data_IF_596193614999
#
_entry.id   IF_596193614999
#
_cell.length_a   1.000
_cell.length_b   1.000
_cell.length_c   1.000
_cell.angle_alpha   90.00
_cell.angle_beta   90.00
_cell.angle_gamma   90.00
#
_symmetry.space_group_name_H-M   'P 1'
#
loop_
_entity.id
_entity.type
_entity.pdbx_description
1 polymer ?
#
# COMPACT_ATOMS: atom_id res chain seq x y z
N UNK A 1 54.47 -8.16 27.67
CA UNK A 1 53.17 -8.53 27.63
C UNK A 1 53.70 -10.13 27.52
N UNK A 2 52.86 -11.13 28.29
CA UNK A 2 53.03 -12.58 28.03
C UNK A 2 52.76 -12.87 26.58
N UNK A 3 54.09 -14.16 26.44
CA UNK A 3 53.55 -14.84 25.35
C UNK A 3 51.78 -15.01 24.73
N UNK A 4 50.98 -15.97 26.63
CA UNK A 4 49.75 -15.77 26.23
C UNK A 4 48.66 -14.69 25.67
N UNK A 5 49.25 -13.59 26.10
CA UNK A 5 48.28 -12.35 25.59
C UNK A 5 47.93 -12.37 24.40
N UNK A 6 49.80 -12.02 23.89
CA UNK A 6 50.09 -11.97 22.85
C UNK A 6 49.19 -12.73 21.32
N UNK A 7 48.97 -14.25 22.02
CA UNK A 7 48.09 -15.54 21.29
C UNK A 7 46.43 -15.13 21.27
N UNK A 8 46.46 -14.63 22.31
CA UNK A 8 45.16 -14.08 22.57
C UNK A 8 44.45 -12.88 21.58
N UNK A 9 45.37 -11.98 21.62
CA UNK A 9 44.78 -10.91 20.88
C UNK A 9 44.93 -11.27 19.19
N UNK A 10 45.72 -12.26 18.86
CA UNK A 10 45.87 -12.53 17.54
C UNK A 10 44.82 -13.33 17.09
N UNK A 11 44.48 -14.63 18.21
CA UNK A 11 43.08 -15.10 17.66
C UNK A 11 41.91 -14.59 17.62
N UNK A 12 41.82 -13.20 18.66
CA UNK A 12 40.85 -12.50 18.16
C UNK A 12 40.89 -11.60 17.06
N UNK A 13 41.69 -10.90 17.02
CA UNK A 13 42.14 -10.42 15.28
C UNK A 13 42.10 -11.12 14.05
N UNK A 14 42.12 -11.93 14.41
CA UNK A 14 41.66 -13.71 13.36
C UNK A 14 40.02 -13.80 13.40
N UNK A 15 39.32 -14.04 14.59
CA UNK A 15 38.00 -14.04 14.47
C UNK A 15 37.37 -13.20 14.31
N UNK A 16 38.12 -11.71 14.29
CA UNK A 16 37.23 -10.38 14.02
C UNK A 16 37.79 -10.15 11.89
N UNK A 17 38.17 -10.88 11.91
CA UNK A 17 38.53 -10.55 10.38
C UNK A 17 38.08 -11.55 9.60
N UNK A 18 37.49 -12.84 10.26
CA UNK A 18 36.85 -14.16 9.97
C UNK A 18 35.06 -14.05 10.12
N UNK A 19 34.97 -13.17 11.15
CA UNK A 19 33.45 -12.10 11.40
C UNK A 19 33.09 -11.28 10.46
N UNK A 20 34.63 -10.55 9.69
CA UNK A 20 34.35 -9.55 9.05
C UNK A 20 34.26 -9.78 7.17
N UNK A 21 34.83 -10.80 7.26
CA UNK A 21 34.47 -11.46 6.16
C UNK A 21 33.18 -12.44 5.95
N UNK A 22 33.11 -12.61 6.72
CA UNK A 22 31.71 -13.52 6.74
C UNK A 22 30.45 -12.75 6.49
N UNK A 23 30.68 -11.45 7.20
CA UNK A 23 29.21 -10.49 7.22
C UNK A 23 29.49 -9.74 5.87
N UNK A 24 30.87 -9.34 5.32
CA UNK A 24 30.95 -9.30 3.92
C UNK A 24 30.44 -9.88 2.70
N UNK A 25 30.55 -11.22 2.73
CA UNK A 25 30.35 -11.88 1.91
C UNK A 25 28.71 -12.24 1.83
N UNK A 26 27.93 -12.04 2.99
CA UNK A 26 26.57 -11.94 2.88
C UNK A 26 25.59 -10.89 2.63
N UNK A 27 26.44 -9.90 2.46
CA UNK A 27 25.63 -8.23 1.91
C UNK A 27 26.02 -7.77 0.78
N UNK A 28 27.38 -8.75 -0.24
CA UNK A 28 27.70 -7.94 -1.52
C UNK A 28 27.21 -8.84 -2.41
N UNK A 29 25.98 -10.06 -2.41
CA UNK A 29 25.63 -10.97 -3.29
C UNK A 29 24.23 -11.23 -3.67
N UNK A 30 22.95 -9.92 -3.38
CA UNK A 30 21.64 -10.41 -3.16
C UNK A 30 21.44 -9.01 -4.46
N UNK A 31 20.06 -10.03 -4.99
CA UNK A 31 19.25 -8.67 -5.80
C UNK A 31 18.50 -8.89 -4.87
N UNK A 32 18.12 -7.10 -4.90
CA UNK A 32 17.36 -6.42 -3.72
C UNK A 32 15.93 -6.29 -3.92
N UNK A 33 15.17 -7.07 -4.07
CA UNK A 33 13.62 -6.71 -4.17
C UNK A 33 13.14 -6.01 -3.49
N UNK A 34 12.42 -4.86 -4.60
CA UNK A 34 12.27 -3.70 -3.78
C UNK A 34 10.34 -3.66 -4.17
N UNK A 35 9.68 -4.34 -4.63
CA UNK A 35 8.49 -4.69 -5.52
C UNK A 35 8.34 -5.53 -6.20
N UNK A 36 6.59 -6.57 -5.87
CA UNK A 36 6.26 -7.24 -6.43
C UNK A 36 5.65 -6.59 -7.48
N UNK A 37 4.88 -7.12 -7.97
CA UNK A 37 3.87 -6.93 -9.17
C UNK A 37 3.00 -8.22 -9.94
N UNK A 38 1.61 -8.71 -9.19
CA UNK A 38 1.35 -9.89 -9.25
C UNK A 38 -0.28 -9.77 -10.13
N UNK A 39 -0.29 -10.34 -10.91
CA UNK A 39 -1.09 -10.66 -11.83
C UNK A 39 -1.65 -12.59 -12.43
N UNK A 40 -3.39 -12.34 -11.62
CA UNK A 40 -3.79 -13.59 -12.41
C UNK A 40 -4.54 -13.72 -13.07
N UNK A 41 -3.73 -14.72 -14.43
CA UNK A 41 -4.62 -14.80 -15.70
C UNK A 41 -5.88 -15.91 -15.86
N UNK A 42 -6.87 -16.71 -15.96
CA UNK A 42 -7.51 -17.88 -16.14
C UNK A 42 -6.41 -19.15 -16.20
N UNK A 43 -5.45 -19.19 -17.32
CA UNK A 43 -4.65 -19.76 -17.12
C UNK A 43 -3.49 -20.36 -16.53
N UNK A 44 -2.58 -18.83 -15.78
CA UNK A 44 -1.37 -18.74 -15.24
C UNK A 44 -1.65 -18.01 -14.28
N UNK A 45 -0.43 -17.82 -13.52
CA UNK A 45 0.24 -16.65 -13.05
C UNK A 45 1.43 -15.99 -13.69
N UNK A 46 1.37 -14.55 -13.54
CA UNK A 46 2.61 -13.79 -14.36
C UNK A 46 3.20 -12.86 -12.74
N UNK A 47 4.37 -13.10 -12.44
CA UNK A 47 4.92 -12.62 -11.57
C UNK A 47 5.89 -11.64 -12.03
N UNK A 48 6.49 -10.18 -11.59
CA UNK A 48 6.88 -9.20 -12.10
C UNK A 48 8.25 -9.10 -10.84
N UNK A 49 9.33 -8.53 -11.34
CA UNK A 49 10.10 -8.65 -9.50
C UNK A 49 10.58 -7.26 -10.17
N UNK A 50 10.22 -6.28 -9.73
CA UNK A 50 11.21 -4.95 -9.48
C UNK A 50 12.99 -5.07 -8.34
N UNK A 51 13.57 -5.01 -8.48
CA UNK A 51 14.85 -5.17 -8.12
C UNK A 51 16.10 -4.07 -8.87
N UNK A 52 17.08 -4.06 -7.57
CA UNK A 52 18.05 -3.72 -7.31
C UNK A 52 19.42 -4.10 -7.37
N UNK A 53 20.33 -3.90 -8.17
CA UNK A 53 21.37 -4.98 -8.09
C UNK A 53 22.55 -3.52 -7.77
N UNK A 54 23.48 -4.18 -6.90
CA UNK A 54 24.62 -3.97 -6.67
C UNK A 54 25.88 -3.96 -7.17
N UNK A 55 26.00 -2.85 -8.20
CA UNK A 55 27.26 -2.60 -8.70
C UNK A 55 28.24 -2.79 -8.43
N UNK A 56 28.90 -3.66 -8.29
CA UNK A 56 30.54 -3.77 -8.08
C UNK A 56 30.97 -2.30 -7.89
N UNK A 57 31.34 -1.30 -7.02
CA UNK A 57 31.70 -0.42 -6.60
C UNK A 57 33.30 0.00 -7.50
N UNK A 58 32.75 -0.28 -9.12
CA UNK A 58 34.02 0.17 -9.36
C UNK A 58 34.42 2.16 -9.60
N UNK A 59 35.66 2.43 -8.98
CA UNK A 59 35.61 3.51 -8.77
C UNK A 59 35.50 4.93 -9.38
N UNK A 60 34.09 5.06 -8.58
CA UNK A 60 33.96 5.99 -9.50
C UNK A 60 32.35 6.99 -8.10
N UNK A 61 32.01 8.18 -7.58
CA UNK A 61 31.10 8.87 -7.16
C UNK A 61 29.70 8.28 -7.52
N UNK A 62 28.93 7.75 -6.65
CA UNK A 62 27.39 7.62 -6.80
C UNK A 62 27.09 7.04 -8.14
N UNK A 63 27.24 6.16 -8.56
CA UNK A 63 26.11 5.28 -9.21
C UNK A 63 24.69 5.02 -8.36
N UNK A 64 23.90 5.54 -8.95
CA UNK A 64 22.52 5.38 -8.64
C UNK A 64 22.22 3.79 -8.83
N UNK A 65 21.95 2.59 -7.59
CA UNK A 65 21.90 1.25 -8.74
C UNK A 65 20.71 1.76 -9.07
N UNK A 66 20.37 0.96 -10.36
CA UNK A 66 19.49 0.81 -11.42
C UNK A 66 18.50 0.14 -10.77
N UNK A 67 17.62 0.30 -11.01
CA UNK A 67 16.39 -0.19 -10.72
C UNK A 67 15.87 -1.05 -12.12
N UNK A 68 15.53 -2.06 -12.00
CA UNK A 68 15.50 -3.31 -13.00
C UNK A 68 14.07 -3.97 -12.96
N UNK A 69 13.48 -4.73 -13.99
CA UNK A 69 12.21 -5.53 -13.79
C UNK A 69 12.31 -7.09 -14.70
N UNK A 70 12.07 -7.78 -13.72
CA UNK A 70 12.14 -9.34 -14.65
C UNK A 70 10.86 -10.17 -14.13
N UNK A 71 10.76 -10.48 -14.93
CA UNK A 71 9.48 -11.42 -14.36
C UNK A 71 8.94 -12.84 -15.05
N UNK A 72 8.25 -13.96 -14.41
CA UNK A 72 8.06 -15.27 -14.45
C UNK A 72 6.79 -15.33 -14.41
N UNK A 73 6.38 -16.91 -15.78
CA UNK A 73 4.84 -17.55 -15.13
C UNK A 73 5.04 -18.40 -14.86
N UNK A 74 3.78 -19.21 -14.27
CA UNK A 74 3.90 -20.10 -13.52
C UNK A 74 2.40 -20.62 -13.71
N UNK A 75 1.74 -22.22 -13.02
CA UNK A 75 0.43 -22.29 -12.61
C UNK A 75 -0.11 -21.97 -11.79
N UNK A 76 0.80 -21.80 -10.60
CA UNK A 76 0.66 -21.50 -9.31
C UNK A 76 1.62 -20.18 -8.65
N UNK A 77 1.18 -19.16 -7.96
CA UNK A 77 1.60 -17.61 -7.37
C UNK A 77 3.35 -18.72 -7.51
N UNK A 78 3.58 -19.65 -6.62
CA UNK A 78 4.82 -19.79 -5.69
C UNK A 78 5.66 -20.65 -7.50
N UNK A 79 5.38 -20.56 -8.34
CA UNK A 79 5.86 -21.36 -9.61
C UNK A 79 6.13 -20.39 -10.37
N UNK A 80 5.33 -19.03 -10.78
CA UNK A 80 5.59 -18.06 -11.36
C UNK A 80 6.62 -17.20 -11.11
N UNK A 81 6.34 -17.24 -9.35
CA UNK A 81 7.94 -16.37 -8.65
C UNK A 81 9.36 -17.07 -8.75
N UNK A 82 9.28 -18.52 -8.56
CA UNK A 82 10.26 -19.19 -8.84
C UNK A 82 10.75 -18.93 -10.18
N UNK A 83 9.86 -18.80 -10.89
CA UNK A 83 10.45 -18.77 -12.74
C UNK A 83 11.14 -17.19 -12.77
N UNK A 84 10.44 -16.13 -11.95
CA UNK A 84 10.61 -14.70 -11.68
C UNK A 84 12.20 -14.88 -11.69
N UNK A 85 12.33 -15.46 -10.03
CA UNK A 85 14.09 -15.76 -9.59
C UNK A 85 14.80 -16.17 -10.46
N UNK A 86 14.63 -17.13 -10.95
CA UNK A 86 15.66 -17.54 -12.22
C UNK A 86 16.53 -16.17 -12.82
N UNK A 87 15.35 -15.63 -13.50
CA UNK A 87 16.07 -14.45 -14.10
C UNK A 87 16.96 -13.20 -13.38
N UNK A 88 17.11 -13.41 -12.14
CA UNK A 88 18.10 -12.43 -10.98
C UNK A 88 19.23 -12.68 -11.25
N UNK A 89 20.20 -11.53 -11.50
CA UNK A 89 21.41 -12.23 -11.82
C UNK A 89 22.17 -12.65 -10.55
N UNK A 90 21.70 -12.45 -9.27
CA UNK A 90 21.68 -13.35 -7.71
C UNK A 90 20.71 -13.73 -7.05
N UNK A 91 20.76 -14.10 -5.91
CA UNK A 91 20.11 -14.67 -4.68
C UNK A 91 18.92 -13.55 -4.61
N UNK A 92 17.42 -13.72 -4.66
CA UNK A 92 16.84 -12.78 -4.67
C UNK A 92 16.76 -12.23 -2.33
N UNK A 93 16.58 -10.81 -2.32
CA UNK A 93 16.61 -10.33 -1.03
C UNK A 93 15.18 -9.56 -0.78
N UNK A 94 14.18 -10.35 -0.22
CA UNK A 94 12.69 -9.44 0.21
C UNK A 94 12.91 -8.40 0.95
N UNK A 95 13.50 -8.57 1.98
CA UNK A 95 13.70 -7.92 3.16
C UNK A 95 13.31 -6.33 3.33
N UNK A 96 13.69 -5.49 1.77
CA UNK A 96 13.17 -4.73 1.48
C UNK A 96 12.10 -3.94 0.45
N UNK A 97 11.70 -5.30 0.34
CA UNK A 97 10.03 -5.22 -0.09
C UNK A 97 9.10 -4.63 0.70
N UNK A 98 8.84 -3.33 -0.58
CA UNK A 98 7.89 -2.12 0.10
C UNK A 98 6.82 -2.57 -0.49
N UNK A 99 6.75 -2.45 -1.66
CA UNK A 99 5.31 -2.56 -2.39
C UNK A 99 4.80 -3.88 -2.80
N UNK A 100 3.86 -3.68 -3.13
CA UNK A 100 2.92 -4.79 -3.52
C UNK A 100 1.70 -4.42 -4.81
N UNK A 101 2.08 -4.54 -5.84
CA UNK A 101 1.20 -4.10 -7.21
C UNK A 101 0.42 -5.54 -7.53
N UNK A 102 -0.83 -5.05 -7.45
CA UNK A 102 -2.07 -6.29 -7.93
C UNK A 102 -2.55 -5.90 -9.24
N UNK A 103 -2.84 -6.73 -10.15
CA UNK A 103 -3.73 -5.98 -11.45
C UNK A 103 -4.78 -5.99 -11.26
N UNK A 104 -5.85 -4.73 -12.32
CA UNK A 104 -7.34 -4.17 -11.51
C UNK A 104 -8.10 -5.04 -12.23
N UNK A 105 -7.66 -6.29 -12.96
CA UNK A 105 -8.73 -7.56 -13.58
C UNK A 105 -8.71 -8.07 -12.55
N UNK A 106 -7.74 -9.06 -11.60
CA UNK A 106 -7.71 -9.99 -10.77
C UNK A 106 -7.33 -9.71 -9.60
N UNK A 107 -7.73 -8.62 -8.76
CA UNK A 107 -7.37 -8.20 -7.58
C UNK A 107 -7.79 -9.06 -5.95
N UNK A 108 -8.84 -9.67 -6.40
CA UNK A 108 -9.35 -10.61 -5.10
C UNK A 108 -8.95 -11.83 -5.27
N UNK A 109 -8.33 -12.55 -6.56
CA UNK A 109 -7.50 -13.94 -6.15
C UNK A 109 -6.57 -13.45 -5.92
N UNK A 110 -5.73 -12.58 -6.37
CA UNK A 110 -4.28 -12.04 -5.88
C UNK A 110 -4.14 -11.83 -4.63
N UNK A 111 -4.49 -11.55 -4.14
CA UNK A 111 -4.82 -10.69 -2.48
C UNK A 111 -4.50 -12.06 -1.38
N UNK A 112 -5.58 -13.04 -2.03
CA UNK A 112 -6.21 -14.08 -1.10
C UNK A 112 -4.93 -15.44 -1.15
N UNK A 113 -3.78 -15.33 -2.19
CA UNK A 113 -2.97 -15.92 -2.62
C UNK A 113 -1.70 -15.36 -1.87
N UNK A 114 -1.80 -14.34 -2.16
CA UNK A 114 -0.53 -13.33 -1.34
C UNK A 114 -0.43 -13.52 0.22
N UNK A 115 -1.84 -13.83 0.85
CA UNK A 115 -1.12 -13.66 2.65
C UNK A 115 -0.47 -15.31 2.57
N UNK A 116 -0.78 -16.32 2.23
CA UNK A 116 -0.12 -17.66 2.76
C UNK A 116 1.67 -17.35 2.08
N UNK A 117 1.70 -16.84 0.69
CA UNK A 117 3.04 -16.19 0.26
C UNK A 117 3.84 -15.22 1.23
N UNK A 118 3.30 -14.24 1.69
CA UNK A 118 3.63 -13.63 2.82
C UNK A 118 4.20 -14.05 4.29
N UNK A 119 3.26 -14.80 5.18
CA UNK A 119 2.98 -15.50 6.19
C UNK A 119 3.96 -16.66 5.53
N UNK A 120 4.44 -16.94 4.87
CA UNK A 120 5.64 -18.50 5.29
C UNK A 120 7.05 -18.12 5.13
N UNK A 121 6.97 -16.92 4.00
CA UNK A 121 8.03 -16.62 3.47
C UNK A 121 9.09 -15.21 4.93
N UNK A 122 9.91 -15.62 5.65
CA UNK A 122 10.31 -15.30 6.52
C UNK A 122 10.84 -13.31 6.32
N UNK A 123 11.07 -13.53 4.67
CA UNK A 123 12.15 -12.44 4.26
C UNK A 123 10.93 -11.24 4.05
N UNK A 124 9.77 -11.77 3.47
CA UNK A 124 8.71 -11.06 3.35
C UNK A 124 7.66 -10.24 4.33
N UNK A 125 7.04 -9.15 4.35
CA UNK A 125 6.42 -8.06 5.07
C UNK A 125 5.19 -7.91 5.01
N UNK A 126 4.05 -8.08 5.82
CA UNK A 126 3.03 -8.17 5.83
C UNK A 126 2.48 -6.88 6.02
N UNK A 127 3.52 -5.83 5.87
CA UNK A 127 3.75 -4.49 6.48
C UNK A 127 4.37 -3.79 5.27
N UNK A 128 4.22 -4.64 4.14
CA UNK A 128 4.40 -3.83 2.35
C UNK A 128 3.28 -3.43 2.57
N UNK A 129 3.34 -2.05 1.51
CA UNK A 129 2.10 -1.73 0.81
C UNK A 129 1.54 -1.61 -0.62
N UNK A 130 0.05 -1.71 -0.48
CA UNK A 130 -0.66 -2.40 -1.80
C UNK A 130 -1.10 -1.45 -2.85
N UNK A 131 -1.10 -1.48 -3.74
CA UNK A 131 -1.28 -0.78 -5.01
C UNK A 131 -1.65 -1.42 -6.10
N UNK A 132 -2.86 -1.04 -6.53
CA UNK A 132 -3.78 -1.70 -7.61
C UNK A 132 -2.95 -0.87 -9.11
N UNK A 133 -2.83 -1.97 -10.01
CA UNK A 133 -1.69 -1.47 -11.40
C UNK A 133 -2.84 -1.76 -12.97
N UNK A 134 -2.44 -0.79 -13.56
CA UNK A 134 -3.09 -1.15 -15.03
C UNK A 134 -1.94 -0.55 -16.12
N UNK A 135 -1.55 -1.37 -17.27
CA UNK A 135 -1.94 -2.85 -17.64
C UNK A 135 -1.36 -3.56 -17.01
N UNK A 136 -1.21 -4.67 -17.46
CA UNK A 136 -0.83 -5.95 -16.83
C UNK A 136 0.52 -5.97 -16.90
N UNK A 137 1.11 -7.40 -16.59
CA UNK A 137 2.41 -7.80 -16.47
C UNK A 137 3.21 -7.45 -17.91
N UNK A 138 2.66 -8.10 -18.75
CA UNK A 138 3.03 -8.22 -20.22
C UNK A 138 3.57 -6.31 -20.91
N UNK A 139 2.42 -5.77 -21.03
CA UNK A 139 2.45 -4.64 -21.03
C UNK A 139 3.69 -3.76 -20.10
N UNK A 140 3.83 -3.95 -18.98
CA UNK A 140 4.88 -3.50 -18.04
C UNK A 140 6.53 -3.92 -18.60
N UNK A 141 6.21 -5.41 -18.57
CA UNK A 141 7.23 -5.55 -19.59
C UNK A 141 7.87 -4.76 -20.31
N UNK A 142 7.00 -4.92 -21.52
CA UNK A 142 7.32 -4.48 -22.80
C UNK A 142 7.71 -2.57 -22.82
N UNK A 143 6.88 -2.19 -21.75
CA UNK A 143 7.37 -0.88 -21.92
C UNK A 143 9.06 -0.44 -20.70
N UNK A 144 9.23 -1.58 -20.19
CA UNK A 144 10.44 -1.85 -19.41
C UNK A 144 11.66 -2.15 -20.43
N UNK A 145 11.38 -2.77 -21.16
CA UNK A 145 12.21 -3.07 -22.19
C UNK A 145 13.08 -2.33 -23.45
N UNK A 146 11.89 -1.28 -23.95
CA UNK A 146 11.29 0.60 -24.72
C UNK A 146 12.40 1.21 -23.83
N UNK A 147 11.65 1.57 -22.58
CA UNK A 147 12.70 2.76 -21.51
C UNK A 147 12.88 2.02 -20.70
N UNK A 148 14.45 2.22 -20.51
CA UNK A 148 15.77 2.00 -19.04
C UNK A 148 15.03 2.06 -18.13
N UNK A 149 14.48 3.49 -17.66
CA UNK A 149 13.96 4.05 -16.75
C UNK A 149 12.89 3.74 -15.96
N UNK A 150 11.86 3.29 -16.88
CA UNK A 150 10.36 2.96 -16.86
C UNK A 150 10.67 2.67 -15.57
N UNK A 151 11.16 1.17 -14.72
CA UNK A 151 10.99 0.42 -13.92
C UNK A 151 11.51 1.22 -12.64
N UNK A 152 12.18 2.50 -12.46
CA UNK A 152 12.56 3.39 -11.44
C UNK A 152 11.12 4.68 -11.98
N UNK A 153 10.82 4.85 -12.48
CA UNK A 153 9.51 6.04 -12.53
C UNK A 153 8.29 4.78 -12.09
N UNK A 154 8.28 3.67 -11.89
CA UNK A 154 6.79 2.79 -11.50
C UNK A 154 7.48 2.54 -9.99
N UNK A 155 8.61 2.78 -9.68
CA UNK A 155 8.79 2.43 -8.08
C UNK A 155 8.71 3.96 -7.33
N UNK A 156 9.06 4.75 -8.37
CA UNK A 156 9.39 6.85 -7.78
C UNK A 156 7.35 6.28 -7.30
N UNK A 157 6.86 6.24 -8.62
CA UNK A 157 5.25 6.64 -8.41
C UNK A 157 4.90 5.64 -6.94
N UNK A 158 5.16 4.50 -6.78
CA UNK A 158 4.51 3.82 -5.59
C UNK A 158 5.27 4.42 -4.49
N UNK A 159 6.52 4.83 -4.12
CA UNK A 159 7.14 6.01 -2.94
C UNK A 159 6.11 7.14 -2.87
N UNK A 160 5.80 7.66 -4.51
CA UNK A 160 5.21 9.28 -3.88
C UNK A 160 3.53 8.72 -3.60
N UNK A 161 2.85 7.85 -3.57
CA UNK A 161 1.47 7.15 -3.40
C UNK A 161 1.87 6.71 -2.39
N UNK A 162 2.82 6.07 -1.13
CA UNK A 162 2.74 5.07 -0.02
C UNK A 162 1.78 5.71 0.93
N UNK A 163 1.76 7.14 1.23
CA UNK A 163 0.94 7.39 2.31
C UNK A 163 -0.46 7.62 2.08
N UNK A 164 -0.90 6.67 0.89
CA UNK A 164 -2.59 6.97 0.38
C UNK A 164 -2.60 5.36 0.69
N UNK A 165 -1.37 4.23 0.14
CA UNK A 165 -1.90 3.07 -0.21
C UNK A 165 -2.09 2.27 1.34
N UNK A 166 -2.89 1.56 1.54
CA UNK A 166 -2.79 0.49 2.51
C UNK A 166 -1.75 -0.58 2.84
N UNK A 167 -1.15 -1.26 4.10
CA UNK A 167 -1.22 -2.44 4.32
C UNK A 167 -1.49 -3.41 3.95
N UNK A 168 -1.06 -4.20 3.38
CA UNK A 168 -1.38 -5.83 3.16
C UNK A 168 -2.18 -6.10 4.32
N UNK A 169 -1.33 -5.82 5.87
CA UNK A 169 -2.44 -6.33 6.92
C UNK A 169 -3.36 -5.86 7.39
N UNK A 170 -3.78 -4.65 6.59
CA UNK A 170 -5.27 -3.85 6.70
C UNK A 170 -6.17 -4.64 6.21
N UNK A 171 -5.94 -6.05 5.59
CA UNK A 171 -7.32 -6.29 4.93
C UNK A 171 -8.47 -6.67 5.38
N UNK A 172 -8.59 -7.13 6.56
CA UNK A 172 -10.03 -7.06 7.47
C UNK A 172 -10.92 -5.79 7.32
N UNK A 173 -10.38 -4.86 7.11
CA UNK A 173 -11.08 -3.78 6.92
C UNK A 173 -11.44 -3.21 5.24
N UNK A 174 -11.89 -3.95 4.28
CA UNK A 174 -11.30 -3.67 3.10
C UNK A 174 -9.96 -2.99 2.88
N UNK A 175 -9.22 -2.78 1.56
CA UNK A 175 -8.07 -2.34 0.91
C UNK A 175 -8.97 -1.09 0.05
N UNK A 176 -8.33 0.22 0.11
CA UNK A 176 -8.73 1.18 -0.61
C UNK A 176 -7.27 1.23 -1.25
N UNK A 177 -7.24 0.99 -2.70
CA UNK A 177 -6.12 0.69 -3.20
C UNK A 177 -6.40 1.96 -4.04
N UNK A 178 -4.81 2.74 -4.52
CA UNK A 178 -4.48 3.66 -4.94
C UNK A 178 -4.18 2.60 -6.90
N UNK A 179 -4.87 3.33 -7.62
CA UNK A 179 -4.48 2.61 -8.72
C UNK A 179 -3.47 3.89 -9.43
N UNK A 180 -2.30 2.94 -9.78
CA UNK A 180 -1.26 3.00 -10.93
C UNK A 180 -1.43 2.54 -12.61
N UNK A 181 -1.68 3.82 -13.05
CA UNK A 181 -2.09 3.60 -14.97
C UNK A 181 -0.86 3.95 -15.44
N UNK A 182 -0.55 3.47 -16.57
CA UNK A 182 0.23 3.14 -18.03
C UNK A 182 -0.53 4.11 -18.75
N UNK A 183 -0.54 5.41 -19.00
CA UNK A 183 -1.15 6.21 -19.97
C UNK A 183 -0.77 6.94 -21.05
N UNK A 184 -0.66 6.95 -22.32
CA UNK A 184 0.38 7.66 -23.87
C UNK A 184 1.46 7.27 -22.79
N UNK A 185 2.25 6.07 -22.75
CA UNK A 185 3.50 6.09 -22.21
C UNK A 185 4.14 6.48 -20.90
N UNK A 186 3.18 7.60 -20.17
CA UNK A 186 3.55 7.84 -18.57
C UNK A 186 2.47 7.30 -17.44
N UNK A 187 3.33 7.05 -16.36
CA UNK A 187 2.98 6.18 -14.94
C UNK A 187 1.71 7.62 -14.72
N UNK A 188 0.72 7.30 -14.33
CA UNK A 188 0.21 8.07 -14.11
C UNK A 188 -0.79 7.32 -12.38
N UNK A 189 -0.82 8.19 -11.24
CA UNK A 189 -2.08 7.66 -10.40
C UNK A 189 -3.53 8.26 -10.88
N UNK A 190 -4.65 7.02 -11.30
CA UNK A 190 -5.94 7.67 -11.32
C UNK A 190 -6.11 8.04 -9.75
N UNK A 191 -7.35 9.30 -10.04
CA UNK A 191 -7.81 10.22 -8.98
C UNK A 191 -8.35 9.09 -7.86
N UNK A 192 -9.36 8.35 -8.76
CA UNK A 192 -10.10 7.47 -8.04
C UNK A 192 -9.31 6.11 -7.70
N UNK A 193 -9.42 5.88 -7.07
CA UNK A 193 -9.36 4.24 -6.36
C UNK A 193 -10.35 2.89 -5.89
N UNK A 194 -9.69 1.78 -5.67
CA UNK A 194 -10.29 0.96 -6.12
C UNK A 194 -10.66 0.22 -4.58
N UNK A 195 -11.82 -0.11 -4.11
CA UNK A 195 -12.20 -0.62 -2.69
C UNK A 195 -12.00 -2.05 -2.71
N UNK A 196 -10.86 -2.71 -2.34
CA UNK A 196 -11.37 -3.85 -2.33
C UNK A 196 -11.69 -4.78 -1.06
N UNK A 197 -12.94 -5.72 -1.15
CA UNK A 197 -13.52 -6.15 -0.10
C UNK A 197 -13.52 -7.51 -0.16
N UNK A 198 -14.56 -8.53 1.20
CA UNK A 198 -14.68 -9.82 0.55
C UNK A 198 -15.43 -10.45 -0.29
N UNK A 199 -16.77 -9.16 -0.81
CA UNK A 199 -17.71 -9.61 -1.59
C UNK A 199 -17.11 -9.39 -2.87
N UNK A 200 -16.23 -8.10 -3.26
CA UNK A 200 -15.30 -7.90 -4.23
C UNK A 200 -14.69 -6.77 -4.57
N UNK A 201 -14.59 -5.84 -5.63
CA UNK A 201 -14.29 -4.94 -6.10
C UNK A 201 -14.76 -3.74 -6.54
N UNK A 202 -14.72 -2.62 -6.19
CA UNK A 202 -15.60 -1.34 -6.25
C UNK A 202 -14.73 -0.16 -6.14
N UNK A 203 -14.94 0.56 -7.47
CA UNK A 203 -14.83 1.89 -8.06
C UNK A 203 -15.29 3.16 -7.07
N UNK A 204 -14.51 3.40 -5.87
CA UNK A 204 -15.31 5.12 -5.83
C UNK A 204 -14.54 6.19 -6.71
N UNK A 205 -15.51 7.13 -6.79
CA UNK A 205 -15.57 8.37 -7.28
C UNK A 205 -14.40 8.76 -6.62
N UNK A 206 -13.93 10.11 -7.74
CA UNK A 206 -12.35 11.22 -7.05
C UNK A 206 -12.37 11.51 -5.87
N UNK A 207 -14.54 11.86 -5.04
CA UNK A 207 -14.90 13.02 -4.30
C UNK A 207 -15.03 11.30 -3.18
N UNK A 208 -15.47 9.94 -3.41
CA UNK A 208 -15.25 9.25 -2.51
C UNK A 208 -14.25 8.96 -1.89
N UNK A 209 -12.93 8.68 -3.05
CA UNK A 209 -12.02 8.30 -2.82
C UNK A 209 -11.20 9.16 -1.69
N UNK A 210 -11.44 10.65 -1.95
CA UNK A 210 -10.54 11.41 -0.84
C UNK A 210 -11.38 11.28 0.27
N UNK A 211 -12.69 11.76 0.46
CA UNK A 211 -13.29 11.19 1.89
C UNK A 211 -13.20 9.93 2.51
N UNK A 212 -12.74 8.64 1.75
CA UNK A 212 -12.71 7.66 2.05
C UNK A 212 -11.03 7.34 2.66
N UNK A 213 -9.86 8.53 2.05
CA UNK A 213 -8.79 8.47 2.42
C UNK A 213 -8.64 9.01 4.35
N UNK A 214 -9.58 10.14 4.13
CA UNK A 214 -9.78 10.85 5.46
C UNK A 214 -10.45 10.01 6.26
N UNK A 215 -11.13 9.14 6.29
CA UNK A 215 -12.07 8.22 6.86
C UNK A 215 -11.15 6.92 7.59
N UNK A 216 -10.10 6.91 6.51
CA UNK A 216 -9.10 6.28 6.83
C UNK A 216 -7.83 6.35 7.66
N UNK A 217 -7.43 7.67 7.45
CA UNK A 217 -6.80 8.16 8.03
C UNK A 217 -5.11 8.05 7.12
N UNK A 218 -5.80 7.84 5.42
CA UNK A 218 -4.37 7.92 4.79
C UNK A 218 -4.21 9.22 4.25
N UNK A 219 -2.73 9.41 3.96
CA UNK A 219 -2.17 10.78 3.86
C UNK A 219 -1.84 11.63 5.03
N UNK A 220 -1.53 13.20 4.60
CA UNK A 220 -1.45 14.13 5.65
C UNK A 220 -1.98 14.99 5.08
N UNK A 221 -2.09 15.59 3.43
CA UNK A 221 -2.88 16.89 3.47
C UNK A 221 -3.98 16.05 2.34
N UNK A 222 -4.79 17.01 2.09
CA UNK A 222 -6.23 15.83 1.52
C UNK A 222 -6.92 17.69 0.77
N UNK A 223 -7.38 17.43 -0.26
CA UNK A 223 -7.90 18.71 -1.01
C UNK A 223 -9.43 18.10 -1.67
N UNK A 224 -10.64 18.55 -1.20
CA UNK A 224 -11.97 18.65 -1.24
C UNK A 224 -12.49 19.69 -2.31
N UNK A 225 -12.92 19.34 -3.59
CA UNK A 225 -13.58 20.51 -4.28
C UNK A 225 -15.22 20.08 -4.11
N UNK A 226 -15.67 21.65 -3.43
CA UNK A 226 -16.71 21.38 -3.00
C UNK A 226 -17.60 22.78 -3.77
N UNK A 227 -18.52 23.18 -4.81
CA UNK A 227 -19.09 23.89 -5.25
C UNK A 227 -17.77 25.28 -6.21
N UNK A 228 -16.99 23.76 -6.66
CA UNK A 228 -15.69 24.65 -7.76
C UNK A 228 -14.55 25.28 -6.84
N UNK A 229 -14.98 24.83 -5.66
CA UNK A 229 -13.94 25.78 -4.53
C UNK A 229 -13.01 24.68 -4.02
N UNK A 230 -11.58 24.75 -4.26
CA UNK A 230 -10.73 23.93 -3.53
C UNK A 230 -10.76 24.35 -2.10
N UNK A 231 -10.70 23.10 -1.42
CA UNK A 231 -10.58 23.13 0.15
C UNK A 231 -9.46 22.57 0.49
N UNK A 232 -8.39 22.90 0.95
CA UNK A 232 -7.00 21.85 1.31
C UNK A 232 -7.08 21.78 2.83
N UNK A 233 -7.08 20.69 2.86
CA UNK A 233 -6.68 20.33 4.77
C UNK A 233 -5.70 19.96 4.66
N UNK A 234 -4.75 20.23 6.09
CA UNK A 234 -3.27 19.81 6.45
C UNK A 234 -3.63 18.55 7.36
N UNK A 235 -4.77 18.59 8.27
CA UNK A 235 -4.70 17.48 9.08
C UNK A 235 -6.04 17.33 9.40
N UNK A 236 -6.52 15.87 9.82
CA UNK A 236 -7.67 15.60 9.73
C UNK A 236 -7.65 14.70 11.23
N UNK A 237 -8.73 14.83 12.22
CA UNK A 237 -8.86 14.31 13.33
C UNK A 237 -10.53 13.51 13.31
N UNK A 238 -10.48 12.16 13.21
CA UNK A 238 -11.68 11.31 13.56
C UNK A 238 -11.91 10.96 14.62
N UNK A 239 -13.42 11.44 14.79
CA UNK A 239 -14.20 10.83 16.02
C UNK A 239 -15.61 10.29 15.75
N UNK A 240 -15.37 8.90 16.31
CA UNK A 240 -17.02 8.38 16.01
C UNK A 240 -17.50 7.70 17.29
N UNK A 241 -19.12 8.05 17.48
CA UNK A 241 -19.32 7.39 18.40
C UNK A 241 -20.58 7.00 18.46
N UNK A 242 -20.70 6.07 18.89
CA UNK A 242 -22.58 5.17 18.78
C UNK A 242 -23.45 6.27 19.88
N UNK A 243 -24.44 6.81 18.87
CA UNK A 243 -25.50 7.69 19.56
C UNK A 243 -27.47 7.35 19.38
N UNK A 244 -27.71 6.28 20.38
CA UNK A 244 -28.71 5.90 20.18
C UNK A 244 -28.85 4.70 19.18
N UNK A 245 -29.27 4.58 18.29
CA UNK A 245 -29.50 3.32 17.13
C UNK A 245 -28.56 3.52 15.95
N UNK A 246 -27.71 5.08 16.13
CA UNK A 246 -26.65 5.10 14.80
C UNK A 246 -25.64 5.65 15.55
N UNK A 247 -25.17 6.03 14.69
CA UNK A 247 -23.59 6.91 14.98
C UNK A 247 -23.37 8.39 14.80
N UNK A 248 -22.67 8.88 15.44
CA UNK A 248 -22.10 10.41 15.16
C UNK A 248 -20.74 10.31 14.76
N UNK A 249 -20.18 10.69 13.40
CA UNK A 249 -18.77 10.81 12.98
C UNK A 249 -18.20 12.09 12.81
N UNK A 250 -17.38 12.87 13.66
CA UNK A 250 -17.06 14.23 14.20
C UNK A 250 -15.56 14.14 13.33
N UNK A 251 -15.36 14.80 12.30
CA UNK A 251 -14.66 15.40 11.84
C UNK A 251 -13.85 17.06 11.39
N UNK A 252 -12.75 16.63 12.46
CA UNK A 252 -12.16 18.42 12.80
C UNK A 252 -11.07 18.45 11.77
N UNK A 253 -11.00 19.23 10.95
CA UNK A 253 -10.09 19.46 9.82
C UNK A 253 -9.04 20.96 10.56
N UNK A 254 -8.20 20.54 10.04
CA UNK A 254 -6.91 21.81 9.97
C UNK A 254 -6.78 22.61 8.56
N UNK A 255 -7.34 23.44 8.05
CA UNK A 255 -7.14 23.70 6.96
C UNK A 255 -5.67 24.05 6.80
N UNK A 256 -5.16 23.93 5.59
CA UNK A 256 -3.53 25.23 5.16
C UNK A 256 -4.28 26.52 5.10
N UNK A 257 -2.95 26.84 5.50
CA UNK A 257 -3.26 28.55 5.51
C UNK A 257 -3.78 29.18 4.36
N UNK A 258 -2.92 29.08 2.95
CA UNK A 258 -3.60 29.02 2.03
C UNK A 258 -4.64 28.90 1.63
N UNK A 259 -5.10 27.94 2.26
CA UNK A 259 -7.13 27.66 1.41
C UNK A 259 -7.85 28.58 2.16
N UNK A 260 -9.15 28.36 1.61
CA UNK A 260 -10.03 29.20 1.59
C UNK A 260 -10.80 28.96 3.17
N UNK A 261 -11.75 29.49 3.73
CA UNK A 261 -12.41 28.92 4.95
C UNK A 261 -13.74 28.75 4.66
N UNK A 262 -14.22 27.53 4.78
CA UNK A 262 -14.76 26.97 3.75
C UNK A 262 -16.78 27.65 4.68
N UNK A 263 -17.46 27.77 3.51
CA UNK A 263 -18.87 28.30 4.11
C UNK A 263 -19.51 27.15 4.80
N UNK A 264 -20.67 27.64 5.72
CA UNK A 264 -21.96 26.55 6.52
C UNK A 264 -22.21 25.60 5.12
N UNK A 265 -22.54 26.20 4.12
CA UNK A 265 -23.36 25.46 3.17
C UNK A 265 -22.32 24.32 2.46
N UNK A 266 -20.87 24.12 2.04
CA UNK A 266 -19.49 23.69 2.31
C UNK A 266 -19.60 22.32 3.51
N UNK A 267 -19.20 23.21 4.93
CA UNK A 267 -19.98 22.24 5.48
C UNK A 267 -20.69 20.77 5.55
N UNK A 268 -21.26 21.36 5.51
CA UNK A 268 -23.10 20.63 4.79
C UNK A 268 -22.47 19.83 3.96
N UNK A 269 -22.19 20.04 2.84
CA UNK A 269 -22.01 19.05 2.03
C UNK A 269 -21.09 18.29 2.06
N UNK A 270 -19.61 18.57 2.78
CA UNK A 270 -18.95 17.30 3.27
C UNK A 270 -19.65 16.55 3.95
N UNK A 271 -20.28 16.92 5.29
CA UNK A 271 -20.85 15.78 5.91
C UNK A 271 -21.92 15.26 4.94
N UNK A 272 -22.80 15.75 4.03
CA UNK A 272 -23.05 14.51 3.27
C UNK A 272 -22.48 13.22 2.81
N UNK A 273 -21.41 13.88 2.06
CA UNK A 273 -20.43 13.35 1.21
C UNK A 273 -19.94 11.83 2.50
N UNK A 274 -19.63 12.56 3.42
CA UNK A 274 -19.16 11.71 4.66
C UNK A 274 -19.73 10.57 4.28
N UNK A 275 -21.19 11.07 4.86
CA UNK A 275 -22.19 9.72 5.32
C UNK A 275 -22.68 8.84 3.92
N UNK A 276 -22.34 9.79 2.88
CA UNK A 276 -22.50 8.78 1.25
C UNK A 276 -21.73 7.62 1.30
N UNK A 277 -20.40 8.07 1.37
CA UNK A 277 -19.53 7.67 1.37
C UNK A 277 -19.33 6.20 2.81
N UNK A 278 -19.72 6.58 3.57
CA UNK A 278 -19.72 5.86 4.46
C UNK A 278 -20.80 4.39 4.02
N UNK A 279 -21.83 5.01 3.57
CA UNK A 279 -22.83 4.22 3.27
C UNK A 279 -23.04 2.96 2.19
N UNK A 280 -21.81 3.91 1.04
CA UNK A 280 -21.62 3.10 -0.16
C UNK A 280 -20.31 2.06 0.12
N UNK A 281 -19.66 2.39 1.31
CA UNK A 281 -18.84 1.44 1.49
C UNK A 281 -19.45 0.39 2.44
N UNK A 282 -20.26 0.59 2.81
CA UNK A 282 -21.19 -0.73 3.76
C UNK A 282 -21.51 -1.37 2.82
N UNK A 283 -22.77 -1.01 1.83
CA UNK A 283 -23.11 -1.71 0.71
C UNK A 283 -22.22 -2.30 -0.25
N UNK A 284 -20.90 -2.18 -0.24
CA UNK A 284 -19.66 -2.61 -0.84
C UNK A 284 -19.29 -4.04 0.25
N UNK A 285 -19.70 -3.91 1.67
CA UNK A 285 -19.16 -5.36 2.77
C UNK A 285 -18.03 -4.84 3.13
N UNK A 286 -17.84 -3.44 3.43
CA UNK A 286 -16.76 -3.13 4.06
C UNK A 286 -17.20 -2.28 4.76
N UNK A 287 -16.62 -2.32 6.71
CA UNK A 287 -17.10 -1.64 7.70
C UNK A 287 -15.74 -0.40 7.77
N UNK A 288 -15.50 0.95 6.79
CA UNK A 288 -14.40 1.58 7.31
C UNK A 288 -14.66 2.19 8.14
N UNK A 289 -15.17 2.57 9.27
CA UNK A 289 -15.69 2.98 10.36
C UNK A 289 -15.20 2.26 11.64
N UNK A 290 -15.32 1.09 11.84
CA UNK A 290 -15.26 0.01 12.52
C UNK A 290 -16.65 -0.03 13.63
N UNK A 291 -17.68 0.79 12.98
CA UNK A 291 -18.85 0.86 13.53
C UNK A 291 -19.66 -0.16 14.34
N UNK A 292 -19.05 -2.05 13.64
CA UNK A 292 -19.49 -2.72 14.66
C UNK A 292 -18.74 -2.64 15.95
N UNK A 293 -17.30 -2.21 16.07
CA UNK A 293 -16.44 -2.09 17.02
C UNK A 293 -17.13 -1.30 18.17
N UNK A 294 -17.10 -0.15 17.38
CA UNK A 294 -17.71 1.05 18.27
C UNK A 294 -18.78 0.30 19.08
N UNK A 295 -19.92 -0.04 18.61
CA UNK A 295 -20.84 -0.83 18.77
C UNK A 295 -20.78 -1.87 19.85
N UNK A 296 -20.22 -2.65 19.96
CA UNK A 296 -19.75 -3.93 20.55
C UNK A 296 -18.95 -3.27 21.92
N UNK A 297 -17.98 -2.21 21.90
CA UNK A 297 -16.90 -1.48 23.03
C UNK A 297 -18.62 -0.64 23.70
N UNK A 298 -19.54 -0.03 23.27
CA UNK A 298 -20.84 0.70 24.25
C UNK A 298 -21.14 -0.19 25.23
N UNK A 299 -22.09 -0.89 24.45
CA UNK A 299 -23.20 -2.31 24.46
C UNK A 299 -22.59 -3.49 25.39
N UNK A 300 -21.35 -3.62 25.41
CA UNK A 300 -20.65 -5.29 25.44
C UNK A 300 -21.27 -6.13 24.91
N UNK A 301 -20.69 -7.63 25.30
CA UNK A 301 -20.88 -8.26 24.64
C UNK A 301 -22.25 -9.17 24.95
N UNK A 302 -23.28 -8.36 25.03
CA UNK A 302 -24.29 -8.83 25.36
C UNK A 302 -25.98 -8.59 23.78
N UNK A 303 -24.95 -7.97 22.79
CA UNK A 303 -25.55 -7.30 21.71
C UNK A 303 -24.97 -8.21 20.68
N UNK A 304 -26.01 -8.47 19.85
CA UNK A 304 -25.83 -8.97 18.16
C UNK A 304 -24.74 -8.30 17.46
N UNK A 305 -23.46 -8.40 17.23
CA UNK A 305 -22.46 -7.98 16.35
C UNK A 305 -22.84 -7.27 14.91
N UNK A 306 -23.00 -6.06 15.30
CA UNK A 306 -23.31 -5.15 13.68
C UNK A 306 -22.31 -5.15 12.37
N UNK A 307 -22.47 -5.71 11.38
CA UNK A 307 -21.91 -6.28 10.25
C UNK A 307 -22.60 -5.51 9.22
N UNK A 308 -21.60 -5.61 7.86
CA UNK A 308 -22.65 -5.32 6.69
C UNK A 308 -23.12 -6.01 5.64
N UNK A 309 -23.56 -7.07 6.32
CA UNK A 309 -24.51 -7.96 5.96
C UNK A 309 -26.09 -7.34 6.78
N UNK A 310 -25.87 -6.41 7.85
CA UNK A 310 -26.74 -6.02 8.39
C UNK A 310 -27.41 -4.74 7.33
N UNK A 311 -28.30 -3.66 7.30
CA UNK A 311 -28.51 -2.31 6.58
C UNK A 311 -27.94 -1.69 7.25
N UNK A 312 -26.93 -0.34 6.48
CA UNK A 312 -26.34 0.36 7.13
C UNK A 312 -26.85 0.75 8.42
N UNK A 313 -26.48 1.36 10.03
CA UNK A 313 -27.05 1.75 10.52
C UNK A 313 -27.20 3.29 10.29
N UNK A 314 -27.71 4.05 10.90
CA UNK A 314 -27.91 5.48 10.58
C UNK A 314 -26.47 6.23 10.87
N UNK A 315 -26.25 7.20 10.39
CA UNK A 315 -24.70 7.59 10.28
C UNK A 315 -25.16 9.15 10.34
N UNK A 316 -24.73 10.23 11.13
CA UNK A 316 -24.80 11.67 11.33
C UNK A 316 -23.24 11.66 11.01
N UNK A 317 -23.23 12.64 10.13
CA UNK A 317 -21.47 13.63 10.01
C UNK A 317 -21.02 15.14 10.86
N UNK A 318 -20.99 15.52 11.19
CA UNK A 318 -20.56 16.70 11.91
C UNK A 318 -19.13 17.44 11.70
N UNK A 319 -18.91 18.20 10.76
CA UNK A 319 -17.73 18.96 10.11
C UNK A 319 -17.31 20.08 10.41
N UNK A 320 -16.31 20.04 11.72
CA UNK A 320 -15.68 21.65 11.82
C UNK A 320 -14.02 21.41 11.25
N UNK A 321 -14.00 23.18 10.87
CA UNK A 321 -12.72 23.48 10.77
C UNK A 321 -12.13 24.33 11.89
N UNK A 322 -10.97 23.94 12.46
CA UNK A 322 -10.14 24.89 13.05
C UNK A 322 -9.29 25.80 12.12
N UNK A 323 -9.77 27.27 12.84
CA UNK A 323 -8.92 28.19 12.29
C UNK A 323 -6.88 28.20 12.12
#
# INVERSE_FOLDING_TARGET
MSRRATLRLLLLGLLLCWCGVFLRSENTEKSIVRALLLEQTPEQWNVALLYQFPEAAADSSAAAASVQLCAGTGKTLEQALFAAEEHLPQRPSYRLCEYLFLNTGSLRGEISACEPLFCERADLRLATRVLAVTPGCEELLARAEEEERFPEQLLQCAKDTAECAPHLYERGKGLLLPVVQLKEGSITLQKEALLLTETGTFSLTEEETEMARVLLEYGQEHTFIVEETPITIRRSVLGVQAAGDGFTVQLTFQKKAASVTPTETQCRKLEARCVETVQHCWDAGTDILSLGSVRALRDGRKTAFLTTKNACPAVQADVMFLG
#
